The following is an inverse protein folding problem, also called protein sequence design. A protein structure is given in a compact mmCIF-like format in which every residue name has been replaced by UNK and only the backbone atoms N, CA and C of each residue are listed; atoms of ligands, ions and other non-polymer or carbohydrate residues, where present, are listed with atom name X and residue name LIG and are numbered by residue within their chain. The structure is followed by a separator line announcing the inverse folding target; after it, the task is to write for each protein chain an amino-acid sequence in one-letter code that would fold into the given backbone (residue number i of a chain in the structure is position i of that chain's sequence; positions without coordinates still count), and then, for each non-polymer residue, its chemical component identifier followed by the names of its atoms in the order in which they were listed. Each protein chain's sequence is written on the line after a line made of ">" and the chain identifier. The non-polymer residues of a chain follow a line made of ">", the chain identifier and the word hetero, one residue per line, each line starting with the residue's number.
data_IF_829642420530
#
_entry.id   IF_829642420530
#
_cell.length_a   1.000
_cell.length_b   1.000
_cell.length_c   1.000
_cell.angle_alpha   90.00
_cell.angle_beta   90.00
_cell.angle_gamma   90.00
#
_symmetry.space_group_name_H-M   'P 1'
#
loop_
_entity.id
_entity.type
_entity.pdbx_description
1 polymer ?
#
# COMPACT_ATOMS: atom_id res chain seq x y z
N UNK A 1 2.99 -51.15 -15.40
CA UNK A 1 2.18 -50.22 -14.67
C UNK A 1 3.07 -49.28 -14.39
N UNK A 2 3.01 -48.17 -15.61
CA UNK A 2 4.17 -46.96 -15.65
C UNK A 2 3.03 -45.35 -14.75
N UNK A 3 4.08 -45.45 -13.78
CA UNK A 3 3.35 -44.21 -12.91
C UNK A 3 2.71 -43.14 -14.09
N UNK A 4 1.94 -42.76 -13.84
CA UNK A 4 0.73 -41.35 -14.65
C UNK A 4 1.57 -39.97 -14.65
N UNK A 5 2.43 -39.80 -15.37
CA UNK A 5 3.19 -38.68 -15.42
C UNK A 5 2.30 -37.97 -16.82
N UNK A 6 1.87 -37.12 -16.60
CA UNK A 6 0.98 -36.64 -17.64
C UNK A 6 2.12 -35.57 -18.75
N UNK A 7 1.64 -36.29 -20.11
CA UNK A 7 2.43 -36.33 -21.71
C UNK A 7 1.44 -34.49 -22.20
N UNK A 8 0.44 -34.56 -21.94
CA UNK A 8 -0.45 -33.21 -22.80
C UNK A 8 -0.95 -32.70 -21.45
N UNK A 9 -1.47 -31.48 -21.89
CA UNK A 9 -2.35 -30.77 -20.86
C UNK A 9 -3.19 -29.54 -21.94
N UNK A 10 -4.27 -29.23 -21.70
CA UNK A 10 -5.17 -28.62 -22.27
C UNK A 10 -5.66 -27.28 -21.45
N UNK A 11 -5.84 -26.11 -21.76
CA UNK A 11 -6.07 -24.84 -21.36
C UNK A 11 -6.75 -23.99 -21.87
N UNK A 12 -7.84 -24.03 -21.65
CA UNK A 12 -8.52 -22.39 -22.55
C UNK A 12 -7.82 -21.10 -21.42
N UNK A 13 -7.64 -19.55 -22.22
CA UNK A 13 -7.76 -19.07 -21.74
C UNK A 13 -8.16 -17.73 -22.42
N UNK A 14 -8.84 -17.00 -22.00
CA UNK A 14 -9.69 -16.14 -22.80
C UNK A 14 -10.08 -17.17 -23.81
N UNK A 15 -10.36 -16.46 -25.48
CA UNK A 15 -10.65 -16.99 -26.20
C UNK A 15 -9.60 -18.27 -27.15
N UNK A 16 -8.64 -18.35 -26.64
CA UNK A 16 -6.98 -19.06 -27.16
C UNK A 16 -7.45 -20.41 -26.30
N UNK A 17 -7.18 -21.59 -27.22
CA UNK A 17 -6.99 -23.41 -26.79
C UNK A 17 -5.15 -23.25 -26.77
N UNK A 18 -5.16 -23.35 -25.07
CA UNK A 18 -3.59 -23.79 -25.32
C UNK A 18 -3.26 -25.20 -24.96
N UNK A 19 -2.04 -26.00 -25.61
CA UNK A 19 -1.80 -27.26 -26.03
C UNK A 19 -0.55 -27.09 -24.84
N UNK A 20 -0.28 -27.88 -23.44
CA UNK A 20 1.24 -27.87 -22.92
C UNK A 20 1.41 -29.59 -23.70
N UNK A 21 2.75 -29.87 -23.37
CA UNK A 21 3.14 -30.86 -24.01
C UNK A 21 4.72 -31.26 -23.47
N UNK A 22 4.60 -32.74 -22.70
CA UNK A 22 5.94 -33.18 -22.23
C UNK A 22 7.36 -33.28 -23.50
N UNK A 23 7.62 -32.11 -23.73
CA UNK A 23 8.70 -32.49 -24.66
C UNK A 23 9.86 -31.31 -24.20
N UNK A 24 10.72 -31.08 -24.93
CA UNK A 24 11.58 -29.46 -24.44
C UNK A 24 11.67 -29.19 -25.99
N UNK A 25 11.21 -27.62 -25.98
CA UNK A 25 11.26 -26.60 -26.88
C UNK A 25 12.92 -26.67 -27.59
N UNK A 26 14.02 -27.35 -26.80
CA UNK A 26 15.14 -27.00 -27.47
C UNK A 26 15.55 -28.18 -28.66
N UNK A 27 14.77 -29.23 -28.15
CA UNK A 27 14.87 -30.36 -29.18
C UNK A 27 14.34 -30.75 -30.43
N UNK A 28 13.47 -28.72 -30.74
CA UNK A 28 13.48 -28.68 -31.85
C UNK A 28 14.10 -27.20 -32.39
N UNK A 29 15.00 -27.08 -33.13
CA UNK A 29 15.70 -26.15 -33.43
C UNK A 29 15.09 -25.16 -34.14
N UNK A 30 14.80 -25.59 -35.22
CA UNK A 30 14.09 -25.37 -35.91
C UNK A 30 12.47 -25.52 -36.25
N UNK A 31 11.73 -25.36 -35.20
CA UNK A 31 10.19 -25.93 -35.05
C UNK A 31 9.19 -25.07 -36.17
N UNK A 32 8.45 -25.61 -37.25
CA UNK A 32 7.53 -24.94 -37.90
C UNK A 32 6.47 -24.30 -37.95
N UNK A 33 6.79 -23.77 -36.04
CA UNK A 33 5.53 -22.74 -35.76
C UNK A 33 6.44 -22.54 -33.96
N UNK A 34 5.78 -21.63 -33.26
CA UNK A 34 6.40 -20.53 -31.50
C UNK A 34 6.31 -22.37 -31.07
N UNK A 35 7.17 -22.92 -30.45
CA UNK A 35 7.36 -23.88 -29.57
C UNK A 35 7.60 -22.63 -28.02
N UNK A 36 7.13 -22.52 -26.71
CA UNK A 36 7.06 -21.30 -25.64
C UNK A 36 7.15 -22.35 -24.51
N UNK A 37 9.08 -22.74 -24.10
CA UNK A 37 9.42 -22.91 -23.05
C UNK A 37 8.32 -22.65 -21.83
N UNK A 38 7.87 -23.03 -20.97
CA UNK A 38 7.30 -22.74 -19.80
C UNK A 38 7.48 -23.58 -18.72
N UNK A 39 8.83 -24.44 -18.65
CA UNK A 39 9.55 -25.67 -17.81
C UNK A 39 10.23 -24.67 -16.36
N UNK A 40 9.68 -23.08 -16.46
CA UNK A 40 10.24 -22.10 -15.05
C UNK A 40 8.93 -22.01 -14.24
N UNK A 41 7.79 -22.78 -14.63
CA UNK A 41 6.38 -22.61 -13.70
C UNK A 41 6.31 -24.05 -13.02
N UNK A 42 6.43 -24.02 -11.94
CA UNK A 42 6.37 -25.62 -11.28
C UNK A 42 4.58 -26.24 -11.40
N UNK A 43 3.61 -25.29 -11.79
CA UNK A 43 2.64 -26.09 -12.36
C UNK A 43 2.70 -26.71 -13.71
N UNK A 44 4.03 -26.47 -14.28
CA UNK A 44 4.11 -26.74 -15.97
C UNK A 44 5.12 -28.21 -16.22
N UNK A 45 5.75 -28.09 -15.04
CA UNK A 45 7.11 -29.14 -14.99
C UNK A 45 6.85 -30.24 -15.89
N UNK A 46 5.74 -30.69 -15.90
CA UNK A 46 5.68 -31.75 -16.84
C UNK A 46 5.18 -31.92 -17.89
N UNK A 47 5.13 -30.91 -18.38
CA UNK A 47 4.68 -30.33 -19.66
C UNK A 47 5.20 -29.23 -20.18
N UNK A 48 6.41 -28.98 -20.24
CA UNK A 48 6.86 -27.56 -20.02
C UNK A 48 6.60 -27.00 -21.41
N UNK A 49 6.51 -27.56 -22.26
CA UNK A 49 5.92 -26.65 -24.09
C UNK A 49 4.89 -26.33 -24.36
N UNK A 50 4.49 -24.99 -24.33
CA UNK A 50 3.18 -24.41 -24.52
C UNK A 50 2.90 -24.31 -26.55
N UNK A 51 1.89 -24.69 -26.79
CA UNK A 51 1.11 -24.19 -28.23
C UNK A 51 0.88 -23.68 -27.96
N UNK A 52 0.17 -22.26 -28.81
CA UNK A 52 -0.53 -21.59 -28.69
C UNK A 52 -2.04 -22.28 -29.72
N UNK A 53 -3.22 -22.81 -30.54
CA UNK A 53 -4.20 -23.41 -31.19
C UNK A 53 -4.59 -22.50 -31.49
N UNK A 54 -4.17 -21.59 -32.11
CA UNK A 54 -5.04 -20.17 -33.16
C UNK A 54 -5.96 -20.85 -34.14
N UNK A 55 -6.06 -21.88 -34.78
CA UNK A 55 -6.46 -22.59 -35.91
C UNK A 55 -5.85 -23.94 -36.80
N UNK A 56 -6.58 -24.24 -38.14
CA UNK A 56 -6.76 -25.44 -38.17
C UNK A 56 -5.18 -26.16 -38.69
N UNK A 57 -4.51 -25.17 -38.96
CA UNK A 57 -2.65 -25.08 -38.97
C UNK A 57 -2.19 -25.66 -37.59
N UNK A 58 -2.24 -24.96 -36.98
CA UNK A 58 -1.91 -25.23 -35.62
C UNK A 58 -2.20 -26.33 -34.70
N UNK A 59 -3.28 -26.40 -35.13
CA UNK A 59 -4.12 -27.83 -34.51
C UNK A 59 -3.69 -29.28 -34.92
N UNK A 60 -3.47 -29.35 -36.53
CA UNK A 60 -2.24 -29.86 -37.46
C UNK A 60 -0.96 -30.23 -36.47
N UNK A 61 -0.47 -29.29 -36.00
CA UNK A 61 1.00 -29.21 -35.99
C UNK A 61 0.83 -30.40 -34.38
N UNK A 62 -0.10 -29.36 -33.37
CA UNK A 62 -0.23 -29.88 -32.19
C UNK A 62 -0.20 -31.20 -32.19
N UNK A 63 -1.46 -31.82 -32.79
CA UNK A 63 -1.55 -33.39 -33.39
C UNK A 63 -0.52 -34.18 -33.63
N UNK A 64 0.62 -33.73 -34.61
CA UNK A 64 1.59 -34.42 -35.11
C UNK A 64 2.66 -34.56 -33.64
N UNK A 65 2.93 -33.24 -33.09
CA UNK A 65 3.98 -33.32 -31.66
C UNK A 65 3.22 -34.61 -30.64
N UNK A 66 1.67 -34.68 -30.79
CA UNK A 66 1.23 -35.65 -29.94
C UNK A 66 1.74 -36.77 -30.35
N UNK A 67 1.44 -37.43 -31.57
CA UNK A 67 1.78 -38.22 -32.48
C UNK A 67 3.61 -38.65 -32.17
N UNK A 68 4.57 -37.60 -32.15
CA UNK A 68 5.53 -37.86 -31.93
C UNK A 68 6.15 -38.29 -30.11
N UNK A 69 4.86 -37.89 -29.57
CA UNK A 69 5.70 -38.24 -28.20
C UNK A 69 4.98 -39.67 -27.99
N UNK A 70 3.66 -39.83 -28.70
CA UNK A 70 3.56 -41.16 -28.67
C UNK A 70 4.20 -42.68 -28.99
N UNK A 71 4.74 -41.97 -29.97
CA UNK A 71 5.78 -43.08 -30.52
C UNK A 71 7.11 -43.40 -29.80
N UNK A 72 7.77 -42.28 -29.16
CA UNK A 72 8.52 -42.35 -28.59
C UNK A 72 7.91 -43.32 -27.12
N UNK A 73 7.21 -43.31 -26.55
CA UNK A 73 6.04 -43.52 -25.30
C UNK A 73 6.27 -45.08 -25.99
N UNK A 74 5.93 -45.48 -26.86
CA UNK A 74 5.88 -47.02 -27.72
C UNK A 74 4.29 -47.50 -27.54
N UNK A 75 3.17 -46.04 -27.52
CA UNK A 75 1.95 -46.32 -27.57
C UNK A 75 1.32 -46.30 -28.85
N UNK A 76 0.81 -47.41 -28.65
CA UNK A 76 -0.22 -47.56 -30.47
C UNK A 76 -1.44 -46.70 -30.19
N UNK A 77 -2.01 -46.32 -31.45
CA UNK A 77 -3.38 -46.13 -31.97
C UNK A 77 -4.34 -46.87 -31.68
N UNK A 78 -5.74 -46.81 -31.26
CA UNK A 78 -6.37 -47.67 -30.94
C UNK A 78 -6.92 -47.71 -33.08
N UNK A 79 -6.75 -49.15 -32.98
CA UNK A 79 -7.67 -49.25 -34.38
C UNK A 79 -8.96 -49.07 -34.90
N UNK A 80 -9.51 -48.96 -33.73
CA UNK A 80 -10.98 -48.99 -33.85
C UNK A 80 -11.75 -47.83 -32.80
N UNK A 81 -11.09 -46.98 -32.70
CA UNK A 81 -10.95 -45.50 -32.13
C UNK A 81 -12.49 -44.59 -33.44
N UNK A 82 -13.73 -44.20 -32.77
CA UNK A 82 -14.58 -43.58 -32.81
C UNK A 82 -14.15 -41.94 -31.88
N UNK A 83 -14.13 -40.78 -33.68
CA UNK A 83 -14.45 -39.72 -32.59
C UNK A 83 -15.33 -39.65 -32.22
N UNK A 84 -15.34 -38.93 -30.57
CA UNK A 84 -16.00 -38.47 -30.10
C UNK A 84 -16.43 -36.68 -30.10
N UNK A 85 -17.75 -35.98 -30.14
CA UNK A 85 -17.91 -34.71 -29.95
C UNK A 85 -17.98 -34.18 -28.49
N UNK A 86 -16.84 -33.57 -28.22
CA UNK A 86 -17.14 -33.23 -26.70
C UNK A 86 -17.16 -31.86 -26.80
N UNK A 87 -17.99 -31.51 -27.54
CA UNK A 87 -19.29 -29.64 -27.29
C UNK A 87 -20.21 -30.21 -26.21
N UNK A 88 -19.44 -29.22 -25.48
CA UNK A 88 -20.59 -28.79 -24.38
C UNK A 88 -22.14 -27.55 -24.69
N UNK A 89 -22.99 -28.10 -24.23
CA UNK A 89 -23.97 -27.24 -24.33
C UNK A 89 -23.81 -25.73 -23.79
N UNK A 90 -24.03 -24.36 -24.73
CA UNK A 90 -23.91 -23.16 -24.28
C UNK A 90 -24.57 -22.77 -23.15
N UNK A 91 -24.14 -22.87 -21.94
CA UNK A 91 -24.77 -22.36 -20.30
C UNK A 91 -24.69 -20.30 -20.56
N UNK A 92 -25.72 -20.14 -19.91
CA UNK A 92 -25.91 -18.35 -19.90
C UNK A 92 -24.58 -18.30 -18.77
N UNK A 93 -24.13 -17.29 -18.12
CA UNK A 93 -23.12 -16.76 -17.29
C UNK A 93 -24.14 -17.09 -15.78
N UNK A 94 -25.20 -16.74 -15.89
CA UNK A 94 -25.76 -17.27 -13.95
C UNK A 94 -26.02 -18.85 -14.28
N UNK A 95 -26.10 -19.73 -14.58
CA UNK A 95 -25.58 -21.08 -15.23
C UNK A 95 -24.85 -21.79 -14.46
N UNK A 96 -23.58 -21.06 -15.43
CA UNK A 96 -22.69 -21.62 -15.32
C UNK A 96 -22.22 -20.87 -14.08
N UNK A 97 -22.85 -19.81 -12.99
CA UNK A 97 -22.16 -19.61 -11.57
C UNK A 97 -22.95 -20.72 -10.41
N UNK A 98 -24.34 -21.30 -11.26
CA UNK A 98 -25.08 -22.12 -10.14
C UNK A 98 -24.39 -23.53 -10.19
N UNK A 99 -24.04 -23.79 -11.25
CA UNK A 99 -22.94 -25.27 -11.66
C UNK A 99 -22.06 -25.24 -10.85
N UNK A 100 -21.28 -23.88 -10.52
CA UNK A 100 -20.24 -23.90 -9.66
C UNK A 100 -18.82 -24.03 -10.86
N UNK A 101 -19.34 -24.04 -12.15
CA UNK A 101 -18.00 -23.83 -13.23
C UNK A 101 -16.94 -22.18 -13.82
N UNK A 102 -17.82 -21.22 -12.91
CA UNK A 102 -17.59 -20.27 -12.77
C UNK A 102 -16.87 -20.06 -11.03
N UNK A 103 -16.03 -19.57 -10.79
CA UNK A 103 -15.81 -19.43 -9.32
C UNK A 103 -15.76 -17.96 -9.67
N UNK A 104 -15.97 -17.24 -8.86
CA UNK A 104 -16.42 -15.66 -8.65
C UNK A 104 -15.23 -15.47 -7.63
N UNK A 105 -14.40 -15.00 -8.56
CA UNK A 105 -12.47 -14.42 -7.83
C UNK A 105 -12.94 -12.82 -7.68
N UNK A 106 -13.05 -12.31 -6.41
CA UNK A 106 -13.56 -10.89 -6.11
C UNK A 106 -12.40 -10.62 -6.35
N UNK A 107 -11.92 -9.27 -7.57
CA UNK A 107 -11.22 -8.72 -8.24
C UNK A 107 -10.45 -8.08 -7.56
N UNK A 108 -9.21 -8.50 -7.45
CA UNK A 108 -7.50 -7.77 -6.80
C UNK A 108 -7.80 -6.12 -6.94
N UNK A 109 -8.49 -5.67 -7.66
CA UNK A 109 -8.89 -4.29 -7.69
C UNK A 109 -10.57 -3.65 -7.50
N UNK A 110 -11.28 -4.91 -6.57
CA UNK A 110 -12.66 -4.67 -6.15
C UNK A 110 -12.24 -5.47 -4.42
N UNK A 111 -12.23 -4.08 -3.26
CA UNK A 111 -11.83 -4.86 -1.91
C UNK A 111 -12.75 -5.61 -1.72
N UNK A 112 -12.31 -6.52 -1.20
CA UNK A 112 -13.26 -7.77 -0.22
C UNK A 112 -14.17 -6.97 0.28
N UNK A 113 -15.53 -6.99 -0.18
CA UNK A 113 -16.61 -7.06 0.93
C UNK A 113 -16.93 -8.74 1.76
N UNK A 114 -16.49 -8.54 2.60
CA UNK A 114 -16.83 -9.30 3.96
C UNK A 114 -18.03 -8.66 4.22
N UNK A 115 -18.52 -9.40 4.92
CA UNK A 115 -19.83 -9.02 6.18
C UNK A 115 -18.43 -7.79 6.92
N UNK A 116 -19.40 -6.36 6.74
CA UNK A 116 -18.33 -5.57 7.66
C UNK A 116 -18.87 -5.02 8.57
N UNK A 117 -18.33 -6.23 9.92
CA UNK A 117 -18.11 -5.68 10.85
C UNK A 117 -17.56 -4.24 10.73
N UNK A 118 -18.75 -3.08 11.35
CA UNK A 118 -18.43 -1.93 11.63
C UNK A 118 -16.93 -1.57 11.67
N UNK A 119 -16.00 -1.13 10.73
CA UNK A 119 -14.62 -0.63 11.37
C UNK A 119 -14.68 -0.22 12.43
N UNK A 120 -14.30 -0.62 13.24
CA UNK A 120 -13.67 -0.03 14.28
C UNK A 120 -12.59 1.43 14.10
N UNK A 121 -13.42 2.67 14.01
CA UNK A 121 -13.14 3.40 13.82
C UNK A 121 -11.44 3.90 15.19
N UNK A 122 -10.20 3.69 15.02
CA UNK A 122 -9.68 4.21 16.29
C UNK A 122 -9.71 5.78 16.57
N UNK A 123 -9.61 6.97 16.97
CA UNK A 123 -9.69 7.83 17.20
C UNK A 123 -7.93 8.08 18.09
N UNK A 124 -7.01 8.28 17.87
CA UNK A 124 -5.88 8.17 18.42
C UNK A 124 -6.08 9.89 19.00
N UNK A 125 -5.46 9.63 20.12
CA UNK A 125 -4.73 11.02 20.77
C UNK A 125 -3.52 11.48 20.66
N UNK A 126 -3.24 12.75 20.80
CA UNK A 126 -1.89 13.27 20.34
C UNK A 126 -0.82 12.62 21.47
N UNK A 127 -1.07 12.26 22.54
CA UNK A 127 -0.22 11.25 23.70
C UNK A 127 -0.23 9.64 22.78
N UNK A 128 -1.52 9.68 22.45
CA UNK A 128 -1.19 7.71 22.07
C UNK A 128 -0.02 8.19 20.53
N UNK A 129 -0.11 9.03 19.69
CA UNK A 129 0.44 8.89 18.79
C UNK A 129 1.96 9.17 18.97
N UNK A 130 2.43 9.78 19.80
CA UNK A 130 4.05 10.17 20.33
C UNK A 130 4.28 8.73 20.84
N UNK A 131 3.71 7.91 22.08
CA UNK A 131 3.79 6.47 22.18
C UNK A 131 4.27 5.31 20.63
N UNK A 132 3.22 5.50 19.89
CA UNK A 132 3.37 5.32 18.80
C UNK A 132 4.31 5.28 17.64
N UNK A 133 4.81 6.58 17.51
CA UNK A 133 6.20 6.85 16.61
C UNK A 133 7.30 6.61 16.94
N UNK A 134 8.18 6.46 15.56
CA UNK A 134 9.11 6.27 15.77
C UNK A 134 10.47 7.12 15.99
N UNK A 135 11.78 6.68 16.80
CA UNK A 135 12.62 7.43 17.29
C UNK A 135 13.15 8.67 16.61
N UNK A 136 13.11 8.41 15.19
CA UNK A 136 13.54 9.54 14.32
C UNK A 136 12.43 10.62 14.10
N UNK A 137 11.50 10.32 14.37
CA UNK A 137 10.76 11.24 14.15
C UNK A 137 10.19 11.93 15.94
N UNK A 138 10.45 11.11 17.36
CA UNK A 138 10.28 11.71 18.42
C UNK A 138 11.72 12.62 18.67
N UNK A 139 12.59 12.55 18.00
CA UNK A 139 14.22 12.88 18.27
C UNK A 139 13.94 14.67 17.34
N UNK A 140 13.02 14.76 16.44
CA UNK A 140 12.69 15.49 15.50
C UNK A 140 11.58 16.48 16.82
N UNK A 141 10.62 15.96 17.30
CA UNK A 141 9.39 16.48 18.24
C UNK A 141 10.57 17.17 19.51
N UNK A 142 11.17 16.26 20.10
CA UNK A 142 11.52 16.72 21.06
C UNK A 142 12.90 18.49 20.83
N UNK A 143 13.32 17.99 19.51
CA UNK A 143 14.03 19.21 19.16
C UNK A 143 13.06 20.50 19.09
N UNK A 144 11.76 20.43 18.02
CA UNK A 144 11.40 21.35 18.22
C UNK A 144 10.53 21.86 19.30
N UNK A 145 10.13 21.09 20.29
CA UNK A 145 9.27 21.37 21.75
C UNK A 145 10.31 22.26 22.61
N UNK A 146 11.51 21.79 22.91
CA UNK A 146 12.68 22.43 23.36
C UNK A 146 12.58 23.98 22.68
N UNK A 147 12.93 24.09 21.69
CA UNK A 147 13.55 25.44 20.62
C UNK A 147 12.09 26.24 21.20
N UNK A 148 11.29 25.78 21.04
CA UNK A 148 9.59 26.43 21.12
C UNK A 148 9.87 26.96 22.97
N UNK A 149 9.76 25.87 23.86
CA UNK A 149 9.77 26.26 25.67
C UNK A 149 11.06 26.76 25.68
N UNK A 150 12.14 27.20 24.91
CA UNK A 150 13.00 28.10 25.17
C UNK A 150 12.96 29.82 25.72
N UNK A 151 12.04 30.05 25.04
CA UNK A 151 11.39 31.30 25.33
C UNK A 151 10.16 31.95 26.28
N UNK A 152 10.53 32.54 27.38
CA UNK A 152 9.96 33.17 28.25
C UNK A 152 8.32 33.25 28.05
N UNK A 153 7.73 33.20 29.30
CA UNK A 153 6.29 33.54 29.35
C UNK A 153 5.59 32.81 27.69
N UNK A 154 6.18 31.53 27.56
CA UNK A 154 5.24 30.23 26.46
C UNK A 154 5.01 29.89 27.49
N UNK A 155 3.57 28.99 27.03
CA UNK A 155 2.78 27.63 27.78
C UNK A 155 2.58 27.18 26.87
N UNK A 156 2.35 25.34 26.85
CA UNK A 156 2.22 24.69 26.16
C UNK A 156 0.22 24.27 26.42
N UNK A 157 -0.69 24.16 25.66
CA UNK A 157 -1.92 23.48 25.80
C UNK A 157 -1.88 22.53 25.09
N UNK A 158 -2.02 21.00 25.45
CA UNK A 158 -2.42 20.07 24.86
C UNK A 158 -3.65 19.73 24.52
N UNK A 159 -4.54 19.72 23.59
CA UNK A 159 -5.83 19.18 22.50
C UNK A 159 -5.89 17.20 22.87
N UNK A 160 -7.28 16.89 22.64
CA UNK A 160 -7.07 15.71 22.29
C UNK A 160 -6.29 14.74 21.13
N UNK A 161 -6.17 15.99 19.54
CA UNK A 161 -5.26 15.80 18.55
C UNK A 161 -3.84 16.76 18.83
N UNK A 162 -3.52 17.88 18.90
CA UNK A 162 -2.72 18.63 18.67
C UNK A 162 -2.21 19.35 20.14
N UNK A 163 -1.34 19.91 20.11
CA UNK A 163 -0.45 20.59 21.12
C UNK A 163 -0.28 22.24 20.69
N UNK A 164 -0.83 23.09 21.38
CA UNK A 164 -0.53 24.36 20.88
C UNK A 164 0.61 25.14 21.95
N UNK A 165 1.55 26.26 21.10
CA UNK A 165 2.16 26.54 22.05
C UNK A 165 1.26 28.30 21.77
N UNK A 166 1.39 28.53 23.19
CA UNK A 166 0.99 30.57 23.36
C UNK A 166 1.94 31.19 24.03
N UNK A 167 1.64 32.36 23.72
CA UNK A 167 2.14 33.48 24.27
C UNK A 167 1.54 34.77 24.58
N UNK A 168 1.19 35.36 25.35
CA UNK A 168 0.77 36.43 25.33
C UNK A 168 -0.46 36.74 25.06
N UNK A 169 -1.55 35.47 25.75
CA UNK A 169 -2.95 35.19 24.69
C UNK A 169 -2.85 34.72 23.57
N UNK A 170 -1.81 34.38 22.56
CA UNK A 170 -2.18 34.32 21.24
C UNK A 170 -1.37 33.05 20.83
N UNK A 171 -1.42 31.84 19.65
CA UNK A 171 -0.89 30.84 19.08
C UNK A 171 0.30 31.37 18.60
N UNK A 172 1.54 30.88 19.25
CA UNK A 172 3.02 30.95 17.91
C UNK A 172 2.85 29.80 17.13
N UNK A 173 2.60 28.72 17.84
CA UNK A 173 2.52 27.73 16.75
C UNK A 173 1.62 26.35 17.41
N UNK A 174 1.03 25.62 16.73
CA UNK A 174 0.22 24.44 16.60
C UNK A 174 0.71 23.63 15.79
N UNK A 175 1.18 22.27 16.69
CA UNK A 175 1.79 20.94 16.15
C UNK A 175 0.69 19.55 16.57
N UNK A 176 0.71 18.97 15.23
CA UNK A 176 -0.20 17.81 14.88
C UNK A 176 0.75 16.79 14.36
N UNK A 177 0.94 15.61 14.79
CA UNK A 177 0.80 14.65 14.15
C UNK A 177 0.17 14.07 13.16
N UNK A 178 0.89 13.77 11.84
CA UNK A 178 0.22 12.99 10.52
C UNK A 178 0.74 12.07 10.34
N UNK A 179 0.33 10.53 10.18
CA UNK A 179 0.60 9.43 9.81
C UNK A 179 2.17 9.62 10.57
N UNK A 180 3.09 8.97 9.74
CA UNK A 180 4.59 9.09 10.72
C UNK A 180 5.38 10.42 10.50
N UNK A 181 4.91 11.85 10.19
CA UNK A 181 5.29 12.75 10.31
C UNK A 181 4.32 13.94 11.28
N UNK A 182 4.62 15.37 11.21
CA UNK A 182 3.82 16.22 11.59
C UNK A 182 3.22 17.14 11.48
N UNK A 183 2.82 17.91 11.20
CA UNK A 183 2.34 19.24 10.68
C UNK A 183 2.43 20.39 12.16
N UNK A 184 3.03 21.55 10.70
CA UNK A 184 3.55 22.83 11.81
C UNK A 184 3.05 23.67 11.71
N UNK A 185 2.03 24.23 12.41
CA UNK A 185 1.24 25.32 11.60
C UNK A 185 1.70 26.57 12.86
N UNK A 186 1.56 27.75 12.24
CA UNK A 186 2.27 29.19 12.22
C UNK A 186 1.35 30.18 12.65
N UNK A 187 1.43 31.12 12.94
CA UNK A 187 0.65 31.98 13.14
C UNK A 187 1.39 33.63 12.22
N UNK A 188 1.84 32.98 10.93
CA UNK A 188 2.67 33.92 9.75
C UNK A 188 1.98 33.92 8.33
N UNK A 189 1.93 34.83 8.06
CA UNK A 189 1.21 35.14 6.48
C UNK A 189 2.23 34.27 5.67
N UNK A 190 1.63 33.33 4.57
CA UNK A 190 2.54 32.69 3.97
C UNK A 190 3.09 33.25 2.69
N UNK A 191 2.24 34.69 2.12
CA UNK A 191 3.23 35.78 0.96
C UNK A 191 3.91 36.13 2.16
N UNK A 192 4.22 36.60 2.79
CA UNK A 192 5.51 36.96 3.48
C UNK A 192 6.82 36.32 3.17
N UNK A 193 6.64 34.99 2.90
CA UNK A 193 8.30 34.17 2.88
C UNK A 193 7.28 33.88 1.22
N UNK A 194 8.13 34.65 0.35
CA UNK A 194 7.91 34.13 -1.25
C UNK A 194 8.94 32.56 -1.68
N UNK A 195 8.56 32.36 -2.47
CA UNK A 195 9.39 30.69 -2.94
C UNK A 195 10.54 31.00 -3.56
N UNK A 196 11.73 30.34 -3.71
CA UNK A 196 11.55 28.73 -2.87
C UNK A 196 12.07 27.93 -1.84
N UNK A 197 12.33 29.16 -0.67
CA UNK A 197 12.90 29.27 0.66
C UNK A 197 12.06 27.79 1.25
N UNK A 198 10.61 28.16 0.93
CA UNK A 198 10.11 27.33 2.33
C UNK A 198 8.70 27.10 1.74
N UNK A 199 8.36 25.83 1.63
CA UNK A 199 7.41 24.93 0.61
C UNK A 199 5.82 24.93 1.77
N UNK A 200 5.85 26.46 1.62
CA UNK A 200 3.91 26.90 2.85
C UNK A 200 2.82 26.61 2.24
N UNK A 201 1.88 26.50 2.91
CA UNK A 201 0.98 25.81 2.85
C UNK A 201 -0.26 26.74 3.31
N UNK A 202 -0.87 27.72 2.65
CA UNK A 202 -1.97 28.93 2.83
C UNK A 202 -3.28 27.96 3.71
N UNK A 203 -3.73 27.81 4.75
CA UNK A 203 -4.64 27.97 5.52
C UNK A 203 -5.51 28.31 6.10
N UNK A 204 -5.37 29.95 6.12
CA UNK A 204 -6.16 30.97 6.46
C UNK A 204 -7.50 30.32 6.59
N UNK A 205 -8.14 30.31 4.94
CA UNK A 205 -9.52 30.34 4.43
C UNK A 205 -9.94 28.93 5.64
N UNK A 206 -9.52 28.25 6.48
CA UNK A 206 -10.20 27.33 7.22
C UNK A 206 -10.67 27.45 8.91
N UNK A 207 -11.90 27.57 9.04
CA UNK A 207 -12.26 28.40 10.35
C UNK A 207 -11.41 27.49 11.87
N UNK A 208 -11.15 26.56 11.61
CA UNK A 208 -10.65 25.81 12.83
C UNK A 208 -8.75 26.41 12.91
N UNK A 209 -8.63 26.89 11.78
CA UNK A 209 -7.13 27.25 11.68
C UNK A 209 -6.29 29.30 10.87
N UNK A 210 -7.49 30.29 11.77
CA UNK A 210 -7.62 31.48 11.35
C UNK A 210 -6.34 32.19 12.69
N UNK A 211 -5.95 31.35 13.53
CA UNK A 211 -4.99 32.60 14.38
C UNK A 211 -3.44 31.69 14.24
N UNK A 212 -3.75 30.03 12.88
CA UNK A 212 -2.48 29.77 12.47
C UNK A 212 -2.38 29.61 11.22
N UNK A 213 -2.27 30.41 10.37
CA UNK A 213 -2.70 30.14 8.95
C UNK A 213 -2.06 29.69 8.08
N UNK A 214 -0.42 29.25 8.69
CA UNK A 214 0.16 28.62 7.54
C UNK A 214 0.62 27.84 8.20
N UNK A 215 0.90 26.63 7.21
CA UNK A 215 1.39 25.26 7.62
C UNK A 215 2.52 24.47 6.79
N UNK A 216 3.63 24.27 7.24
CA UNK A 216 4.35 23.71 7.19
C UNK A 216 4.81 22.34 7.58
N UNK A 217 4.77 21.38 6.36
CA UNK A 217 5.08 19.94 6.57
C UNK A 217 6.40 19.45 6.54
N UNK A 218 6.35 19.22 7.64
CA UNK A 218 7.83 18.52 8.97
C UNK A 218 8.10 17.44 8.66
N UNK A 219 8.40 16.74 7.28
CA UNK A 219 8.66 15.25 7.22
C UNK A 219 10.34 14.58 7.04
N UNK A 220 11.73 16.10 8.07
CA UNK A 220 12.70 15.34 7.81
C UNK A 220 13.25 16.85 8.72
N UNK A 221 15.07 15.83 8.48
CA UNK A 221 15.51 17.34 9.32
C UNK A 221 15.80 18.82 8.48
N UNK A 222 15.71 18.40 7.14
CA UNK A 222 15.72 20.08 6.46
C UNK A 222 14.60 21.08 6.91
N UNK A 223 13.13 20.60 6.61
CA UNK A 223 12.02 20.92 7.35
C UNK A 223 12.06 21.28 8.62
N UNK A 224 12.70 20.27 9.21
CA UNK A 224 12.81 20.68 10.72
C UNK A 224 13.66 21.68 10.82
N UNK A 225 14.67 22.11 10.47
CA UNK A 225 15.54 23.71 9.88
C UNK A 225 14.96 24.99 9.73
N UNK A 226 14.29 24.23 8.55
CA UNK A 226 12.95 25.79 8.13
C UNK A 226 11.74 25.84 9.18
N UNK A 227 11.52 24.84 9.89
CA UNK A 227 10.35 24.91 11.06
C UNK A 227 11.31 25.83 12.23
N UNK A 228 12.02 25.35 12.72
CA UNK A 228 12.83 26.25 13.47
C UNK A 228 13.24 27.61 13.25
N UNK A 229 13.75 28.20 11.78
CA UNK A 229 13.70 29.02 11.81
C UNK A 229 12.67 30.08 12.06
N UNK A 230 11.47 29.51 11.15
CA UNK A 230 10.21 30.37 11.18
C UNK A 230 9.91 30.98 12.28
N UNK A 231 9.63 29.75 13.90
CA UNK A 231 9.51 29.75 14.98
C UNK A 231 10.51 31.29 15.29
N UNK A 232 11.69 31.27 15.26
CA UNK A 232 12.95 32.29 15.49
C UNK A 232 12.46 33.62 14.63
N UNK A 233 11.76 33.86 13.47
CA UNK A 233 10.70 35.15 12.72
C UNK A 233 9.97 35.48 13.53
N UNK A 234 8.89 34.59 14.09
CA UNK A 234 7.95 34.81 15.01
C UNK A 234 8.26 35.17 16.33
N UNK A 235 9.14 34.61 16.98
CA UNK A 235 9.98 35.44 17.92
C UNK A 235 10.46 36.66 18.16
N UNK A 236 11.41 36.81 17.21
CA UNK A 236 12.14 38.11 16.66
C UNK A 236 10.65 38.76 16.56
N UNK A 237 9.60 38.97 15.77
CA UNK A 237 8.59 39.73 15.56
C UNK A 237 7.56 40.34 16.71
N UNK A 238 7.61 39.12 17.36
CA UNK A 238 6.97 39.21 18.64
C UNK A 238 7.51 39.61 19.96
N UNK A 239 9.38 40.13 19.82
CA UNK A 239 9.70 40.25 20.89
C UNK A 239 10.19 39.30 21.86
N UNK A 240 10.48 38.12 21.44
CA UNK A 240 10.31 36.83 22.51
C UNK A 240 11.66 37.03 23.29
N UNK A 241 12.12 37.13 24.65
CA UNK A 241 12.99 37.16 25.20
C UNK A 241 13.04 35.36 25.25
N UNK A 242 15.19 34.71 25.30
CA UNK A 242 15.22 33.75 25.64
C UNK A 242 15.39 33.85 26.79
N UNK A 243 14.93 32.53 27.86
CA UNK A 243 15.02 32.12 29.00
C UNK A 243 16.62 31.05 28.94
N UNK A 244 17.65 32.06 29.73
CA UNK A 244 19.25 31.82 29.24
C UNK A 244 19.34 30.40 30.29
N UNK A 245 18.32 29.89 31.16
CA UNK A 245 18.11 29.28 32.82
C UNK A 245 17.38 28.00 31.98
N UNK A 246 17.30 28.05 30.61
CA UNK A 246 16.23 27.00 30.06
C UNK A 246 16.83 25.35 29.87
N UNK A 247 16.72 24.40 31.06
CA UNK A 247 17.68 23.40 30.74
C UNK A 247 16.61 22.31 29.64
N UNK A 248 17.57 21.90 28.91
CA UNK A 248 16.99 21.16 27.72
C UNK A 248 16.29 19.72 28.47
N UNK A 249 15.10 19.47 27.82
CA UNK A 249 13.98 17.94 28.49
C UNK A 249 13.91 16.86 27.61
N UNK A 250 14.15 15.92 27.72
CA UNK A 250 14.19 15.08 27.24
C UNK A 250 12.24 14.75 26.72
N UNK A 251 11.23 15.05 25.97
CA UNK A 251 10.14 14.78 26.01
C UNK A 251 9.75 13.31 25.10
N UNK A 252 10.80 12.63 24.66
CA UNK A 252 10.49 11.14 24.72
C UNK A 252 9.46 10.64 25.40
N UNK A 253 8.93 9.60 24.79
CA UNK A 253 8.23 8.72 25.41
C UNK A 253 8.19 7.03 25.32
N UNK A 254 7.84 6.39 25.93
CA UNK A 254 7.99 4.84 25.71
C UNK A 254 7.26 4.50 24.92
N UNK A 255 7.55 3.10 23.98
CA UNK A 255 6.42 2.73 23.28
C UNK A 255 5.63 1.71 23.69
N UNK A 256 4.53 2.24 23.56
CA UNK A 256 3.32 1.39 24.06
C UNK A 256 2.34 0.51 22.83
N UNK A 257 2.12 -0.47 23.29
CA UNK A 257 0.63 -1.43 21.88
C UNK A 257 -0.28 -0.35 22.40
N UNK A 258 -0.97 -0.72 21.18
CA UNK A 258 -2.22 -0.23 21.10
C UNK A 258 -3.40 -0.77 22.50
N UNK A 259 -3.01 -2.03 22.74
CA UNK A 259 -4.13 -2.26 24.14
C UNK A 259 -4.05 -1.48 25.14
N UNK A 260 -2.69 -1.63 25.44
CA UNK A 260 -1.94 -0.97 26.37
C UNK A 260 -2.53 0.88 26.76
N UNK A 261 -2.73 1.95 24.99
CA UNK A 261 -3.33 2.88 24.81
C UNK A 261 -4.62 3.03 24.73
N UNK A 262 -5.35 1.87 24.98
CA UNK A 262 -6.69 2.00 24.84
C UNK A 262 -7.13 1.70 26.44
N UNK A 263 -6.41 0.70 27.23
CA UNK A 263 -6.52 1.33 28.60
C UNK A 263 -6.36 2.47 29.12
N UNK A 264 -5.17 3.00 28.81
CA UNK A 264 -5.12 4.55 29.33
C UNK A 264 -5.89 5.76 28.91
N UNK A 265 -7.08 5.07 28.05
CA UNK A 265 -8.07 5.69 27.12
C UNK A 265 -7.55 6.77 26.07
N UNK A 266 -5.73 6.94 25.97
CA UNK A 266 -5.43 7.32 24.70
C UNK A 266 -6.15 7.67 23.56
N UNK A 267 -6.48 6.21 23.30
CA UNK A 267 -7.35 5.58 22.33
C UNK A 267 -8.79 5.48 22.50
N UNK A 268 -9.52 6.03 21.47
CA UNK A 268 -11.09 6.01 21.79
C UNK A 268 -11.59 5.30 20.19
N UNK A 269 -12.22 3.87 20.46
CA UNK A 269 -13.10 3.12 19.52
C UNK A 269 -14.38 3.20 18.98
N UNK A 270 -14.54 3.58 17.76
CA UNK A 270 -16.15 4.10 17.97
C UNK A 270 -16.65 3.33 16.57
N UNK A 271 -17.81 2.47 17.15
CA UNK A 271 -18.47 2.11 15.71
C UNK A 271 -18.32 2.78 14.45
N UNK A 272 -18.13 2.54 13.16
CA UNK A 272 -18.66 3.43 12.25
C UNK A 272 -20.23 3.71 11.97
N UNK A 273 -20.65 4.77 12.22
CA UNK A 273 -21.80 5.21 11.85
C UNK A 273 -21.89 5.47 9.93
N UNK A 274 -22.55 4.81 9.30
CA UNK A 274 -22.90 5.14 8.19
C UNK A 274 -24.21 5.77 7.55
#
# INVERSE_FOLDING_TARGET
>A
MTSGRAFARLRFHGKTFKLYLDIKAEDYPEPKFPLIDESNRKIDETTPTLINIKGPRMMKYGLSLIDDIMAHREVNKLENYKEEDFKVEAFDREALIEKGLIILVASKFAKPVKPVKKPVIYNYSFQARRHLMDEPTLRLYNMLKNHIMKYENVSVNQTWDHEIFMTSGRALARLRFHGKTFKLYLDINAEDYPEPKFPLIDESKRRSESTTQTLLNVRGPRMMKYGLSLIDDIAAARELVVNEDYVIEDFKVESLTNEALIELGLIKSSKASF
#
